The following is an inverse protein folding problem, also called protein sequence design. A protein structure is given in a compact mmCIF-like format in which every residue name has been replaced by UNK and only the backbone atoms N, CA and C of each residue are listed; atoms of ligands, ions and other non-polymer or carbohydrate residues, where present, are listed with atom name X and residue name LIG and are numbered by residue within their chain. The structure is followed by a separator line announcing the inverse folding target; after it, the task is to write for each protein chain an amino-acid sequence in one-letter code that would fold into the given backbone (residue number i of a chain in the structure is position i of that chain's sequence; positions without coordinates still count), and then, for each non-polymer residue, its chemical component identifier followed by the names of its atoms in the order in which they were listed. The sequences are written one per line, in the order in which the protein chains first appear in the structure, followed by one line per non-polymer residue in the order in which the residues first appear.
data_IF_470378649766
#
_entry.id   IF_470378649766
#
_cell.length_a   1.000
_cell.length_b   1.000
_cell.length_c   1.000
_cell.angle_alpha   90.00
_cell.angle_beta   90.00
_cell.angle_gamma   90.00
#
_symmetry.space_group_name_H-M   'P 1'
#
loop_
_entity.id
_entity.type
_entity.pdbx_description
1 polymer ?
#
# COMPACT_ATOMS: atom_id res chain seq x y z
N UNK A 1 -1.82 2.97 -20.38
CA UNK A 1 -1.82 1.85 -20.10
C UNK A 1 -2.53 1.94 -18.96
N UNK A 2 -2.33 3.16 -17.97
CA UNK A 2 -3.46 2.81 -16.64
C UNK A 2 -4.84 2.63 -16.88
N UNK A 3 -5.14 3.42 -17.71
CA UNK A 3 -6.80 3.36 -18.17
C UNK A 3 -7.19 2.35 -18.84
N UNK A 4 -5.75 1.68 -19.31
CA UNK A 4 -6.71 0.10 -20.71
C UNK A 4 -6.79 -0.93 -19.65
N UNK A 5 -5.38 -0.90 -18.74
CA UNK A 5 -5.96 -1.95 -17.54
C UNK A 5 -7.48 -1.32 -16.84
N UNK A 6 -7.31 -0.59 -16.45
CA UNK A 6 -8.52 -0.17 -15.72
C UNK A 6 -10.13 -0.55 -16.48
N UNK A 7 -9.86 -0.16 -17.96
CA UNK A 7 -10.98 -0.57 -18.67
C UNK A 7 -10.83 -2.29 -19.06
N UNK A 8 -10.35 -3.07 -19.19
CA UNK A 8 -9.93 -4.32 -19.77
C UNK A 8 -10.37 -4.79 -17.81
N UNK A 9 -10.28 -4.55 -16.95
CA UNK A 9 -10.44 -4.98 -15.78
C UNK A 9 -11.75 -4.74 -15.55
N UNK A 10 -12.81 -3.80 -15.89
CA UNK A 10 -13.97 -3.39 -15.78
C UNK A 10 -14.71 -3.78 -17.07
N UNK A 11 -14.24 -4.37 -18.10
CA UNK A 11 -14.49 -5.04 -19.11
C UNK A 11 -14.54 -6.47 -19.12
N UNK A 12 -14.28 -6.96 -17.89
CA UNK A 12 -14.19 -8.32 -17.27
C UNK A 12 -15.47 -8.71 -16.16
N UNK A 13 -15.95 -7.55 -15.85
CA UNK A 13 -16.63 -7.28 -14.62
C UNK A 13 -18.17 -7.42 -14.85
N UNK A 14 -18.58 -7.75 -16.05
CA UNK A 14 -20.59 -7.41 -16.29
C UNK A 14 -21.23 -8.34 -15.40
N UNK A 15 -20.60 -9.21 -14.61
CA UNK A 15 -21.30 -10.00 -13.62
C UNK A 15 -20.76 -9.43 -12.06
N UNK A 16 -20.59 -8.36 -10.97
CA UNK A 16 -20.40 -8.41 -9.79
C UNK A 16 -21.63 -8.69 -9.52
N UNK A 17 -21.19 -9.60 -8.13
CA UNK A 17 -22.53 -10.25 -7.35
C UNK A 17 -22.61 -8.89 -6.97
N UNK A 18 -24.03 -8.72 -5.95
CA UNK A 18 -24.14 -6.58 -5.80
C UNK A 18 -23.65 -6.72 -4.72
N UNK A 19 -22.81 -8.02 -3.85
CA UNK A 19 -22.34 -7.92 -2.71
C UNK A 19 -20.78 -7.32 -2.85
N UNK A 20 -20.30 -7.83 -3.79
CA UNK A 20 -19.02 -6.99 -3.74
C UNK A 20 -18.88 -5.43 -3.84
N UNK A 21 -19.69 -4.68 -4.60
CA UNK A 21 -20.36 -3.27 -4.80
C UNK A 21 -20.38 -3.07 -2.98
N UNK A 22 -20.85 -3.71 -2.00
CA UNK A 22 -21.19 -3.17 -0.64
C UNK A 22 -20.41 -3.91 0.25
N UNK A 23 -19.20 -4.29 -0.23
CA UNK A 23 -17.79 -4.83 0.55
C UNK A 23 -16.80 -3.72 0.15
N UNK A 24 -16.94 -3.56 -1.25
CA UNK A 24 -16.12 -2.15 -1.59
C UNK A 24 -16.53 -0.81 -0.78
N UNK A 25 -17.81 -0.63 -1.04
CA UNK A 25 -18.35 0.58 -0.04
C UNK A 25 -18.05 0.64 1.42
N UNK A 26 -18.42 -0.70 1.71
CA UNK A 26 -17.81 -0.99 3.37
C UNK A 26 -16.73 -0.86 3.80
N UNK A 27 -15.88 -0.96 3.13
CA UNK A 27 -14.16 -1.27 3.01
C UNK A 27 -13.75 0.11 3.20
N UNK A 28 -14.75 0.82 2.30
CA UNK A 28 -14.08 2.75 2.33
C UNK A 28 -14.72 3.13 3.91
N UNK A 29 -16.24 2.85 3.55
CA UNK A 29 -16.72 3.10 5.09
C UNK A 29 -16.61 3.39 6.28
N UNK A 30 -15.50 1.77 6.78
CA UNK A 30 -14.91 1.16 7.65
C UNK A 30 -13.53 2.02 7.87
N UNK A 31 -13.06 1.98 7.18
CA UNK A 31 -11.94 2.10 6.93
C UNK A 31 -11.43 3.91 7.26
N UNK A 32 -12.19 4.79 6.74
CA UNK A 32 -12.19 5.91 7.01
C UNK A 32 -12.38 6.60 8.70
N UNK A 33 -12.97 6.09 8.70
CA UNK A 33 -13.58 5.88 10.57
C UNK A 33 -12.51 5.76 11.20
N UNK A 34 -11.71 4.23 11.26
CA UNK A 34 -10.76 3.19 11.54
C UNK A 34 -9.46 3.97 11.51
N UNK A 35 -8.66 4.60 10.27
CA UNK A 35 -7.60 5.52 9.98
C UNK A 35 -8.35 6.92 10.87
N UNK A 36 -9.06 7.67 10.76
CA UNK A 36 -9.17 8.65 11.61
C UNK A 36 -8.99 8.49 12.94
N UNK A 37 -9.78 7.38 13.81
CA UNK A 37 -9.86 6.96 15.27
C UNK A 37 -7.82 6.35 15.06
N UNK A 38 -7.41 5.35 14.21
CA UNK A 38 -6.08 5.53 14.90
C UNK A 38 -5.62 6.30 14.59
N UNK A 39 -5.51 6.91 13.68
CA UNK A 39 -5.02 8.67 13.50
C UNK A 39 -4.73 9.25 14.81
N UNK A 40 -6.02 9.41 15.33
CA UNK A 40 -6.19 10.08 16.47
C UNK A 40 -6.01 9.59 17.91
N UNK A 41 -6.01 8.54 18.12
CA UNK A 41 -5.40 7.61 19.08
C UNK A 41 -4.12 7.85 18.94
N UNK A 42 -3.61 7.77 17.76
CA UNK A 42 -1.70 8.10 18.25
C UNK A 42 -1.40 9.02 18.42
N UNK A 43 -2.21 10.46 17.58
CA UNK A 43 -2.02 11.43 18.01
C UNK A 43 -2.24 11.79 19.30
N UNK A 44 -2.90 11.24 20.29
CA UNK A 44 -3.62 10.93 21.76
C UNK A 44 -2.97 10.88 22.20
N UNK A 45 -2.11 9.75 22.18
CA UNK A 45 -1.09 8.68 22.81
C UNK A 45 0.06 9.50 22.47
N UNK A 46 0.85 9.85 21.73
CA UNK A 46 1.32 10.83 21.34
C UNK A 46 1.45 12.33 22.39
N UNK A 47 0.43 12.95 22.10
CA UNK A 47 -0.07 14.51 23.26
C UNK A 47 0.07 13.91 24.62
N UNK A 48 -0.56 12.69 24.93
CA UNK A 48 -0.23 12.39 26.25
C UNK A 48 1.29 12.23 26.88
N UNK A 49 1.83 11.03 25.94
CA UNK A 49 3.19 10.71 25.82
C UNK A 49 4.04 12.49 26.29
N UNK A 50 3.92 13.33 25.18
CA UNK A 50 5.08 14.43 24.89
C UNK A 50 4.94 15.66 25.60
N UNK A 51 4.28 15.52 26.68
CA UNK A 51 3.63 16.76 27.53
C UNK A 51 3.39 18.30 26.54
N UNK A 52 2.16 18.23 26.34
CA UNK A 52 1.14 19.15 25.92
C UNK A 52 1.80 20.06 24.32
N UNK A 53 2.33 19.53 23.43
CA UNK A 53 2.33 19.97 22.44
C UNK A 53 1.27 19.59 21.04
N UNK A 54 0.34 20.48 21.67
CA UNK A 54 -1.22 20.47 20.37
C UNK A 54 -0.48 19.96 19.30
N UNK A 55 -0.57 18.89 18.51
CA UNK A 55 -0.33 18.53 17.52
C UNK A 55 -1.76 18.77 16.82
N UNK A 56 -1.65 20.01 16.22
CA UNK A 56 -2.82 19.74 15.45
C UNK A 56 -2.71 19.00 14.32
N UNK A 57 -4.32 18.96 13.87
CA UNK A 57 -4.67 17.96 12.69
C UNK A 57 -3.69 18.10 11.28
N UNK A 58 -3.52 19.95 11.60
CA UNK A 58 -2.61 20.15 10.70
C UNK A 58 -1.27 19.49 10.26
N UNK A 59 -0.31 19.45 11.47
CA UNK A 59 0.72 18.76 11.71
C UNK A 59 0.62 17.14 11.00
N UNK A 60 -0.66 16.19 10.92
CA UNK A 60 -0.62 14.94 10.91
C UNK A 60 -0.63 15.53 9.39
N UNK A 61 -1.72 16.30 8.78
CA UNK A 61 -1.71 16.67 7.22
C UNK A 61 0.09 17.11 6.80
N UNK A 62 0.64 18.02 7.66
CA UNK A 62 1.93 18.64 6.99
C UNK A 62 3.44 16.84 7.03
N UNK A 63 2.98 16.41 7.98
CA UNK A 63 3.68 15.24 8.25
C UNK A 63 3.40 14.25 6.80
N UNK A 64 1.96 14.12 6.51
CA UNK A 64 1.96 13.34 5.26
C UNK A 64 2.54 13.70 3.97
N UNK A 65 2.35 14.87 3.95
CA UNK A 65 2.83 15.94 3.02
C UNK A 65 4.56 15.47 2.75
N UNK A 66 5.29 15.26 4.23
CA UNK A 66 6.70 15.68 4.04
C UNK A 66 7.06 13.73 3.47
N UNK A 67 5.95 13.10 3.71
CA UNK A 67 6.30 11.64 3.69
C UNK A 67 5.97 11.11 2.19
N UNK A 68 5.64 12.42 0.99
CA UNK A 68 5.28 12.11 -0.10
C UNK A 68 3.69 11.13 -0.61
N UNK A 69 3.39 11.36 -1.51
CA UNK A 69 2.03 10.50 -2.44
C UNK A 69 2.00 9.22 -1.62
N UNK A 70 3.30 8.05 -2.61
CA UNK A 70 3.31 7.61 -3.00
C UNK A 70 3.68 6.40 -1.49
N UNK A 71 4.10 7.05 -0.71
CA UNK A 71 4.30 6.65 1.09
C UNK A 71 3.26 6.73 1.29
N UNK A 72 1.93 7.50 1.35
CA UNK A 72 0.62 7.79 1.63
C UNK A 72 -0.03 6.85 1.09
N UNK A 73 -0.01 6.46 0.13
CA UNK A 73 -0.96 5.74 -0.40
C UNK A 73 -0.38 3.55 0.58
N UNK A 74 0.89 3.87 -0.18
CA UNK A 74 1.60 2.55 0.57
C UNK A 74 1.20 2.12 2.47
N UNK A 75 0.92 3.05 2.87
CA UNK A 75 0.79 3.15 4.68
C UNK A 75 -0.96 2.74 4.59
N UNK A 76 -1.68 4.21 3.58
CA UNK A 76 -2.97 3.30 3.95
C UNK A 76 -3.74 2.40 3.86
N UNK A 77 -3.31 1.45 2.52
CA UNK A 77 -3.40 0.41 1.61
C UNK A 77 -2.94 -0.81 2.63
N UNK A 78 -1.81 -0.31 3.47
CA UNK A 78 -1.39 -1.54 4.14
C UNK A 78 -2.34 -1.46 5.40
N UNK A 79 -2.39 -0.42 5.71
CA UNK A 79 -3.40 -0.07 7.49
C UNK A 79 -4.35 -1.08 6.94
N UNK A 80 -5.21 -0.81 5.98
CA UNK A 80 -6.95 -1.39 5.24
C UNK A 80 -6.28 -2.98 5.14
N UNK A 81 -5.66 -3.12 4.66
CA UNK A 81 -5.24 -4.97 4.34
C UNK A 81 -5.00 -5.61 5.66
N UNK A 82 -4.19 -5.63 6.37
CA UNK A 82 -4.28 -5.53 7.66
C UNK A 82 -5.48 -5.84 8.79
N UNK A 83 -5.93 -4.45 8.51
CA UNK A 83 -7.81 -4.74 9.09
C UNK A 83 -8.82 -5.75 8.80
N UNK A 84 -8.38 -5.53 7.28
CA UNK A 84 -9.59 -6.84 6.14
C UNK A 84 -8.99 -7.76 6.37
N UNK A 85 -7.50 -8.67 6.77
CA UNK A 85 -7.43 -9.42 6.86
C UNK A 85 -7.81 -10.41 8.01
N UNK A 86 -7.72 -9.35 9.05
CA UNK A 86 -7.89 -9.79 10.38
C UNK A 86 -9.21 -10.01 10.53
N UNK A 87 -10.20 -8.77 10.02
CA UNK A 87 -11.75 -9.32 9.76
C UNK A 87 -12.25 -10.96 8.87
N UNK A 88 -11.19 -10.85 7.95
CA UNK A 88 -11.52 -12.46 7.38
C UNK A 88 -11.10 -13.42 8.43
N UNK A 89 -10.14 -13.53 9.05
CA UNK A 89 -9.10 -14.35 9.53
C UNK A 89 -10.33 -14.64 11.29
N UNK A 90 -10.95 -13.60 11.62
CA UNK A 90 -11.89 -13.49 12.80
C UNK A 90 -13.26 -13.48 12.49
N UNK A 91 -13.42 -14.15 11.25
CA UNK A 91 -15.01 -14.54 10.78
C UNK A 91 -16.03 -13.60 10.70
N UNK A 92 -15.63 -12.41 11.12
CA UNK A 92 -16.06 -11.17 11.03
C UNK A 92 -16.99 -10.98 9.33
N UNK A 93 -16.09 -11.20 8.37
CA UNK A 93 -16.28 -11.15 6.87
C UNK A 93 -15.86 -12.48 6.63
N UNK A 94 -16.20 -12.96 5.35
CA UNK A 94 -16.55 -14.38 4.56
C UNK A 94 -15.07 -13.89 3.66
N UNK A 95 -14.11 -14.91 4.09
CA UNK A 95 -12.66 -14.62 3.03
C UNK A 95 -13.17 -15.32 1.93
N UNK A 96 -13.01 -14.21 0.59
CA UNK A 96 -12.99 -14.23 -0.50
C UNK A 96 -12.34 -15.07 -1.02
N UNK A 97 -12.90 -16.66 -1.91
CA UNK A 97 -12.43 -17.42 -2.48
C UNK A 97 -11.91 -16.94 -4.15
N UNK A 98 -10.95 -18.00 -4.69
CA UNK A 98 -10.70 -17.98 -6.26
C UNK A 98 -9.91 -16.69 -6.34
N UNK A 99 -10.66 -16.35 -7.76
CA UNK A 99 -9.73 -14.94 -8.85
C UNK A 99 -10.22 -13.71 -7.86
N UNK A 100 -11.44 -13.86 -7.58
CA UNK A 100 -12.54 -12.90 -6.70
C UNK A 100 -12.08 -12.23 -5.33
N UNK A 101 -10.70 -12.95 -5.06
CA UNK A 101 -9.72 -12.21 -3.74
C UNK A 101 -8.46 -11.55 -4.34
N UNK A 102 -8.24 -11.70 -5.33
CA UNK A 102 -6.69 -10.85 -6.11
C UNK A 102 -7.49 -9.72 -6.52
N UNK A 103 -8.65 -9.54 -7.63
CA UNK A 103 -9.47 -8.40 -8.27
C UNK A 103 -10.06 -7.68 -6.78
N UNK A 104 -10.68 -8.22 -5.75
CA UNK A 104 -11.20 -7.28 -4.92
C UNK A 104 -9.91 -6.60 -4.29
N UNK A 105 -8.62 -6.98 -4.10
CA UNK A 105 -7.38 -6.01 -3.45
C UNK A 105 -6.84 -5.53 -4.32
N UNK A 106 -6.62 -5.64 -5.82
CA UNK A 106 -6.62 -4.55 -6.93
C UNK A 106 -7.36 -3.84 -7.07
N UNK A 107 -8.77 -4.12 -7.14
CA UNK A 107 -9.91 -2.84 -7.23
C UNK A 107 -9.59 -1.83 -5.43
N UNK A 108 -9.36 -2.49 -4.47
CA UNK A 108 -8.68 -1.51 -3.32
C UNK A 108 -7.99 -0.62 -3.62
N UNK A 109 -6.56 -1.74 -3.88
CA UNK A 109 -5.44 -0.95 -4.47
C UNK A 109 -5.78 0.70 -5.04
N UNK A 110 -6.61 0.70 -6.53
CA UNK A 110 -6.85 1.80 -7.35
C UNK A 110 -7.68 2.81 -6.46
N UNK A 111 -8.91 2.03 -5.57
CA UNK A 111 -9.59 2.94 -5.26
C UNK A 111 -8.42 4.25 -3.68
N UNK A 112 -8.17 3.25 -3.12
CA UNK A 112 -6.99 4.38 -2.13
C UNK A 112 -6.18 5.04 -2.88
N UNK A 113 -5.87 4.40 -3.82
CA UNK A 113 -4.41 5.44 -4.66
C UNK A 113 -5.18 6.31 -5.63
N UNK A 114 -6.22 6.24 -6.34
CA UNK A 114 -7.44 7.05 -6.67
C UNK A 114 -7.82 8.26 -5.54
N UNK A 115 -8.19 8.24 -4.23
CA UNK A 115 -8.37 8.58 -3.26
C UNK A 115 -7.70 9.69 -2.58
N UNK A 116 -6.39 9.37 -3.05
CA UNK A 116 -5.02 10.05 -2.30
C UNK A 116 -4.73 10.59 -3.52
N UNK A 117 -4.62 10.31 -4.66
CA UNK A 117 -4.06 11.05 -5.64
C UNK A 117 -4.91 12.21 -5.99
N UNK A 118 -6.40 12.21 -5.86
CA UNK A 118 -7.86 13.44 -5.96
C UNK A 118 -7.06 14.19 -4.47
N UNK A 119 -7.32 13.96 -3.69
CA UNK A 119 -6.80 14.60 -1.92
C UNK A 119 -5.32 15.41 -2.53
N UNK A 120 -4.18 14.83 -3.11
CA UNK A 120 -3.36 15.26 -3.21
C UNK A 120 -2.48 15.67 -4.35
N UNK A 121 -3.85 15.70 -5.15
CA UNK A 121 -3.85 16.41 -7.21
C UNK A 121 -2.28 16.86 -7.45
N UNK A 122 -2.26 18.08 -7.09
CA UNK A 122 -0.86 19.22 -7.09
C UNK A 122 0.32 18.59 -6.68
N UNK A 123 0.55 17.70 -5.64
CA UNK A 123 1.26 17.06 -5.40
C UNK A 123 1.71 15.72 -6.33
N UNK A 124 0.92 15.15 -6.64
CA UNK A 124 0.98 13.95 -7.26
C UNK A 124 1.03 14.19 -9.19
N UNK A 125 0.53 15.63 -9.41
CA UNK A 125 1.16 15.49 -10.95
C UNK A 125 2.00 16.34 -11.22
N UNK A 126 2.95 17.09 -9.81
CA UNK A 126 4.41 17.04 -9.35
C UNK A 126 5.36 16.36 -9.22
N UNK A 127 4.40 15.26 -8.94
CA UNK A 127 5.96 13.75 -8.68
C UNK A 127 5.62 12.93 -9.61
N UNK A 128 4.68 13.09 -10.09
CA UNK A 128 4.65 12.53 -11.43
C UNK A 128 4.86 13.00 -13.22
N UNK A 129 5.56 14.41 -13.14
CA UNK A 129 6.27 15.38 -13.51
C UNK A 129 7.64 14.91 -13.54
N UNK A 130 8.23 14.90 -12.48
CA UNK A 130 9.16 14.60 -11.82
C UNK A 130 9.73 13.09 -12.89
N UNK A 131 9.00 12.16 -12.05
CA UNK A 131 9.17 10.80 -12.44
C UNK A 131 8.94 10.50 -13.85
N UNK A 132 8.37 11.07 -15.01
CA UNK A 132 8.50 10.89 -16.41
C UNK A 132 9.72 11.74 -17.22
N UNK A 133 10.28 12.92 -16.23
CA UNK A 133 11.71 13.54 -16.73
C UNK A 133 12.22 12.73 -16.55
N UNK A 134 12.66 12.10 -15.21
CA UNK A 134 13.50 11.27 -15.25
C UNK A 134 13.47 9.80 -15.93
N UNK A 135 12.06 9.72 -16.13
CA UNK A 135 12.13 8.54 -17.26
C UNK A 135 12.74 8.64 -18.39
N UNK A 136 12.28 9.65 -19.23
CA UNK A 136 12.88 9.88 -20.60
C UNK A 136 14.33 10.37 -20.74
N UNK A 137 14.81 10.81 -19.29
CA UNK A 137 16.22 11.04 -18.93
C UNK A 137 16.95 9.76 -18.98
N UNK A 138 16.88 8.76 -18.24
CA UNK A 138 17.02 7.70 -18.15
C UNK A 138 16.92 6.37 -19.05
N UNK A 139 16.57 6.54 -20.34
CA UNK A 139 16.07 5.38 -21.07
C UNK A 139 18.02 5.46 -22.16
N UNK A 140 18.29 6.74 -21.72
CA UNK A 140 19.35 6.65 -22.43
C UNK A 140 21.02 5.82 -21.15
N UNK A 141 20.80 5.37 -20.40
CA UNK A 141 22.07 4.65 -19.16
C UNK A 141 21.24 4.11 -18.43
N UNK A 142 21.51 2.80 -18.96
CA UNK A 142 20.88 1.50 -17.96
C UNK A 142 22.18 1.40 -16.79
N UNK A 143 23.34 1.80 -17.33
CA UNK A 143 24.47 1.42 -16.39
C UNK A 143 24.60 1.88 -15.57
N UNK A 144 23.89 3.53 -15.09
CA UNK A 144 24.13 4.27 -14.33
C UNK A 144 23.15 4.19 -13.11
N UNK A 145 22.18 3.74 -13.56
CA UNK A 145 20.82 3.43 -12.68
C UNK A 145 20.95 1.85 -11.94
N UNK A 146 21.82 1.00 -12.59
CA UNK A 146 21.83 -0.13 -11.47
C UNK A 146 22.87 0.14 -10.52
N UNK A 147 23.70 1.18 -10.36
CA UNK A 147 24.44 1.45 -9.49
C UNK A 147 23.61 2.50 -8.47
N UNK A 148 22.81 3.24 -9.32
CA UNK A 148 22.43 3.84 -8.26
C UNK A 148 21.21 3.42 -7.89
N UNK A 149 20.76 2.54 -8.28
CA UNK A 149 19.32 2.28 -7.31
C UNK A 149 20.06 1.32 -6.06
N UNK A 150 21.64 0.31 -6.51
CA UNK A 150 21.73 -0.55 -5.36
C UNK A 150 22.44 0.24 -4.36
N UNK A 151 23.02 1.29 -4.43
CA UNK A 151 23.77 2.33 -3.16
C UNK A 151 22.28 3.11 -2.73
N UNK A 152 21.00 3.86 -3.63
CA UNK A 152 19.93 4.88 -3.04
C UNK A 152 18.94 3.61 -2.00
N UNK A 153 18.97 2.49 -2.62
CA UNK A 153 17.62 1.27 -2.10
C UNK A 153 18.22 1.33 -0.49
N UNK A 154 20.13 0.88 -0.32
CA UNK A 154 20.44 0.84 1.32
C UNK A 154 20.46 1.59 1.69
N UNK A 155 20.34 3.28 1.11
CA UNK A 155 20.56 4.22 2.02
C UNK A 155 18.89 4.85 2.72
N UNK A 156 17.89 4.46 1.66
CA UNK A 156 16.52 4.61 1.95
C UNK A 156 16.11 3.89 2.77
N UNK A 157 16.02 2.54 2.76
CA UNK A 157 15.92 1.51 3.87
C UNK A 157 16.72 1.71 5.11
N UNK A 158 17.68 2.21 5.52
CA UNK A 158 18.35 2.32 6.58
C UNK A 158 17.93 3.72 7.72
N UNK A 159 17.15 4.71 6.94
CA UNK A 159 16.99 5.90 7.65
C UNK A 159 15.59 5.52 8.15
N UNK A 160 14.54 4.94 7.48
CA UNK A 160 13.68 4.91 7.63
C UNK A 160 12.75 3.37 6.95
N UNK A 161 12.89 2.38 7.84
CA UNK A 161 12.51 1.11 7.71
C UNK A 161 11.21 0.55 7.55
N UNK A 162 10.58 1.31 8.10
CA UNK A 162 8.80 1.21 8.44
C UNK A 162 8.23 1.46 6.95
N UNK A 163 8.54 3.02 6.91
CA UNK A 163 8.51 3.56 5.06
C UNK A 163 8.76 2.65 4.06
N UNK A 164 9.95 2.02 3.82
CA UNK A 164 10.40 0.83 3.15
C UNK A 164 9.94 -0.22 2.89
N UNK A 165 9.37 -0.82 4.32
CA UNK A 165 8.92 -2.24 4.45
C UNK A 165 7.36 -1.95 3.88
N UNK A 166 6.47 -0.97 3.93
CA UNK A 166 5.09 -0.73 3.39
C UNK A 166 5.34 -0.51 1.90
N UNK A 167 6.58 0.13 1.72
CA UNK A 167 5.94 0.20 0.12
C UNK A 167 6.72 -1.17 -0.69
N UNK A 168 7.38 -1.86 -0.51
CA UNK A 168 7.94 -2.95 -0.56
C UNK A 168 6.71 -3.75 -0.82
N UNK A 169 5.75 -4.04 0.83
CA UNK A 169 4.41 -5.00 0.84
C UNK A 169 3.59 -4.20 -0.04
N UNK A 170 3.35 -3.01 -0.43
CA UNK A 170 2.38 -3.07 -1.58
C UNK A 170 2.86 -3.25 -2.97
N UNK A 171 3.45 -2.66 -3.28
CA UNK A 171 4.30 -3.25 -4.19
C UNK A 171 4.37 -4.79 -4.93
N UNK A 172 5.11 -5.35 -3.57
CA UNK A 172 4.88 -6.88 -4.02
C UNK A 172 3.63 -7.59 -4.15
N UNK A 173 2.68 -6.90 -3.08
CA UNK A 173 1.24 -7.41 -3.70
C UNK A 173 0.23 -6.99 -4.68
N UNK A 174 0.80 -6.13 -5.03
CA UNK A 174 0.07 -5.77 -6.35
C UNK A 174 1.18 -6.77 -7.24
N UNK A 175 2.33 -7.01 -7.45
CA UNK A 175 2.86 -7.82 -8.54
C UNK A 175 2.25 -9.07 -8.21
N UNK A 176 2.51 -9.78 -6.59
CA UNK A 176 1.79 -10.77 -6.87
C UNK A 176 0.30 -11.21 -7.29
N UNK A 177 -0.72 -9.92 -7.00
CA UNK A 177 -2.08 -10.00 -7.78
C UNK A 177 -2.41 -9.83 -8.92
N UNK A 178 -1.75 -9.36 -9.19
CA UNK A 178 -1.30 -8.67 -11.02
C UNK A 178 -0.72 -10.37 -11.51
N UNK A 179 -0.02 -11.05 -11.01
CA UNK A 179 0.64 -12.21 -11.62
C UNK A 179 -0.49 -13.34 -11.44
N UNK A 180 -1.31 -13.45 -10.68
CA UNK A 180 -2.21 -14.10 -10.00
C UNK A 180 -3.21 -14.13 -11.25
N UNK A 181 -3.48 -12.76 -11.84
CA UNK A 181 -4.78 -12.78 -12.92
C UNK A 181 -4.32 -12.77 -14.16
N UNK A 182 -2.87 -12.49 -14.47
CA UNK A 182 -2.75 -13.12 -15.43
C UNK A 182 -2.50 -14.39 -15.79
N UNK A 183 -2.09 -15.35 -14.39
CA UNK A 183 -1.84 -16.70 -14.60
C UNK A 183 -3.24 -17.46 -14.48
N UNK A 184 -4.49 -16.95 -13.74
CA UNK A 184 -5.51 -17.29 -13.88
C UNK A 184 -6.03 -18.05 -14.96
N UNK A 185 -6.08 -17.88 -16.20
CA UNK A 185 -6.49 -19.07 -17.18
C UNK A 185 -5.51 -20.21 -17.39
N UNK A 186 -4.33 -20.41 -17.02
CA UNK A 186 -3.23 -21.90 -16.51
C UNK A 186 -3.77 -22.57 -15.24
N UNK A 187 -3.81 -21.80 -14.41
CA UNK A 187 -3.75 -22.29 -12.60
C UNK A 187 -4.92 -21.68 -12.22
N UNK A 188 -5.73 -22.53 -11.58
CA UNK A 188 -6.86 -22.00 -10.74
C UNK A 188 -6.17 -21.42 -9.32
N UNK A 189 -6.67 -19.57 -9.50
CA UNK A 189 -6.20 -19.70 -8.19
C UNK A 189 -6.33 -19.53 -6.56
N UNK A 190 -5.74 -20.26 -5.79
CA UNK A 190 -6.54 -20.73 -4.56
C UNK A 190 -6.54 -19.30 -3.88
N UNK A 191 -7.86 -18.83 -3.18
CA UNK A 191 -8.15 -17.75 -2.74
C UNK A 191 -8.52 -18.51 -1.48
N UNK A 192 -9.15 -17.03 -0.80
CA UNK A 192 -9.40 -17.81 0.58
C UNK A 192 -8.72 -17.37 1.82
N UNK A 193 -9.01 -18.06 3.12
CA UNK A 193 -7.82 -17.99 4.55
C UNK A 193 -6.51 -17.89 4.05
N UNK A 194 -5.93 -18.75 3.71
CA UNK A 194 -4.84 -19.39 3.67
C UNK A 194 -4.06 -18.01 2.27
N UNK A 195 -4.50 -17.31 1.80
CA UNK A 195 -3.89 -16.03 1.03
C UNK A 195 -3.74 -15.37 1.45
N UNK A 196 -4.74 -14.44 2.84
CA UNK A 196 -4.69 -13.56 3.50
C UNK A 196 -3.52 -13.79 4.32
N UNK A 197 -3.52 -15.36 5.41
CA UNK A 197 -1.87 -15.60 6.05
C UNK A 197 -1.26 -15.16 5.13
N UNK A 198 -0.95 -15.40 4.00
CA UNK A 198 0.13 -15.51 3.47
C UNK A 198 0.39 -13.92 3.45
N UNK A 199 -0.68 -13.31 3.17
CA UNK A 199 -0.09 -11.52 2.72
C UNK A 199 0.02 -11.14 4.61
N UNK A 200 -0.02 -11.45 5.46
CA UNK A 200 0.12 -10.81 6.81
C UNK A 200 1.35 -11.56 7.14
N UNK A 201 1.88 -12.25 7.02
CA UNK A 201 2.78 -13.14 7.01
C UNK A 201 4.16 -12.43 6.17
N UNK A 202 3.70 -12.45 4.95
CA UNK A 202 4.77 -11.46 3.92
C UNK A 202 5.24 -10.00 4.65
N UNK A 203 3.72 -9.51 5.49
CA UNK A 203 3.94 -8.04 5.62
C UNK A 203 5.60 -8.19 7.26
N UNK A 204 4.87 -8.98 7.85
CA UNK A 204 5.32 -9.45 9.21
C UNK A 204 6.99 -9.56 9.03
N UNK A 205 7.41 -10.71 7.58
CA UNK A 205 8.87 -10.63 7.53
C UNK A 205 9.28 -9.62 7.14
N UNK A 206 8.69 -8.75 5.98
CA UNK A 206 9.18 -7.21 5.51
C UNK A 206 9.25 -6.81 6.86
N UNK A 207 8.75 -6.40 7.88
CA UNK A 207 8.87 -5.29 8.92
C UNK A 207 9.86 -5.88 9.32
N UNK A 208 10.49 -7.46 10.28
CA UNK A 208 11.17 -7.97 10.74
C UNK A 208 12.66 -7.89 9.73
N UNK A 209 12.71 -8.10 8.25
CA UNK A 209 13.91 -7.90 7.88
C UNK A 209 13.97 -6.35 7.89
N UNK A 210 13.53 -5.83 7.27
CA UNK A 210 13.71 -3.95 7.41
C UNK A 210 14.09 -3.44 8.82
N UNK A 211 13.81 -3.93 9.76
CA UNK A 211 14.02 -3.74 11.05
C UNK A 211 15.24 -4.10 11.63
N UNK A 212 15.49 -5.20 11.22
CA UNK A 212 16.92 -6.33 11.12
C UNK A 212 17.97 -5.60 11.13
N UNK A 213 17.88 -5.20 9.47
CA UNK A 213 18.93 -4.04 8.54
C UNK A 213 19.22 -2.87 9.28
N UNK A 214 18.00 -2.19 10.08
CA UNK A 214 18.52 -1.20 10.82
C UNK A 214 19.66 -1.49 12.00
N UNK A 215 18.77 -2.31 12.65
CA UNK A 215 19.55 -2.93 14.32
C UNK A 215 20.83 -3.21 13.84
N UNK A 216 21.56 -4.04 13.04
CA UNK A 216 22.56 -4.10 12.24
C UNK A 216 23.62 -3.68 12.01
N UNK A 217 22.92 -2.06 11.14
CA UNK A 217 23.83 -0.86 10.76
C UNK A 217 23.87 0.00 11.84
N UNK A 218 23.44 0.13 12.83
CA UNK A 218 23.39 0.88 13.98
C UNK A 218 24.35 0.20 15.08
N UNK A 219 24.83 -0.84 14.74
CA UNK A 219 25.89 -1.76 15.91
C UNK A 219 27.34 -1.50 15.02
N UNK A 220 27.02 -1.75 13.75
CA UNK A 220 28.89 -1.20 13.29
C UNK A 220 29.08 0.08 13.17
N UNK A 221 28.32 1.12 13.67
CA UNK A 221 29.02 2.60 13.83
C UNK A 221 29.28 2.73 15.13
#
# INVERSE_FOLDING_TARGET
MLVTVIVFVSGRFVELHPDAYRDGLLSIVYVYPVVLLVGGLYALVRRVSRGNRSMTLHGFIRRSRECGVLTGIAIVFTVITVINNIMMLTGIDAPKEGLFAYQHMLVRIAIVTGAITIAMAKETVRGLRRFFSFFASTLTTRKALLAELTSGTVHVVTRRPFEASVKSFTGLTFLICLAAVIASPWREPVGGAPFYIALLALYGVLLIAFAGIRFFRARST
#
